data_IF_056424178593
#
_entry.id   IF_056424178593
#
_cell.length_a   1.000
_cell.length_b   1.000
_cell.length_c   1.000
_cell.angle_alpha   90.00
_cell.angle_beta   90.00
_cell.angle_gamma   90.00
#
_symmetry.space_group_name_H-M   'P 1'
#
loop_
_entity.id
_entity.type
_entity.pdbx_description
1 polymer ?
#
# COMPACT_ATOMS: atom_id res chain seq x y z
N UNK A 1 -20.27 23.40 -13.40
CA UNK A 1 -20.82 23.91 -12.36
C UNK A 1 -19.31 23.96 -11.41
N UNK A 2 -18.44 25.24 -11.18
CA UNK A 2 -17.75 24.93 -10.35
C UNK A 2 -18.28 24.26 -8.61
N UNK A 3 -18.00 23.35 -8.33
CA UNK A 3 -18.17 22.09 -7.53
C UNK A 3 -16.95 23.47 -6.34
N UNK A 4 -17.79 23.90 -5.61
CA UNK A 4 -16.69 24.11 -4.06
C UNK A 4 -15.86 23.45 -3.45
N UNK A 5 -15.28 23.35 -3.03
CA UNK A 5 -14.53 22.12 -2.57
C UNK A 5 -14.79 22.44 -1.09
N UNK A 6 -15.35 23.79 -0.48
CA UNK A 6 -15.04 24.34 0.59
C UNK A 6 -16.70 23.88 1.33
N UNK A 7 -17.36 22.79 0.24
CA UNK A 7 -18.94 22.35 1.26
C UNK A 7 -18.59 21.34 1.64
N UNK A 8 -17.84 20.30 2.17
CA UNK A 8 -17.35 19.44 2.22
C UNK A 8 -16.71 18.91 3.23
N UNK A 9 -17.04 18.02 4.42
CA UNK A 9 -16.82 18.01 5.69
C UNK A 9 -15.26 17.54 5.69
N UNK A 10 -14.58 16.85 5.01
CA UNK A 10 -13.26 16.43 4.43
C UNK A 10 -12.94 16.59 3.33
N UNK A 11 -11.72 17.40 2.80
CA UNK A 11 -10.97 17.30 1.67
C UNK A 11 -9.89 17.28 1.38
N UNK A 12 -9.51 16.40 0.64
CA UNK A 12 -8.13 15.83 -0.12
C UNK A 12 -7.00 17.07 -0.16
N UNK A 13 -7.61 17.90 -0.77
CA UNK A 13 -6.78 19.27 -1.20
C UNK A 13 -5.86 19.76 0.47
N UNK A 14 -7.20 20.19 1.62
CA UNK A 14 -6.48 20.63 2.93
C UNK A 14 -5.62 19.37 3.27
N UNK A 15 -5.83 17.95 3.29
CA UNK A 15 -5.06 16.94 4.20
C UNK A 15 -3.93 16.58 3.04
N UNK A 16 -3.76 17.23 1.68
CA UNK A 16 -2.76 17.00 0.88
C UNK A 16 -0.99 17.01 1.50
N UNK A 17 -1.14 18.79 2.02
CA UNK A 17 0.01 19.41 2.28
C UNK A 17 0.88 18.52 3.54
N UNK A 18 -0.26 18.02 3.90
CA UNK A 18 -0.10 16.92 5.91
C UNK A 18 0.74 15.76 5.33
N UNK A 19 -0.28 14.85 4.05
CA UNK A 19 0.44 13.81 3.70
C UNK A 19 1.60 13.85 2.89
N UNK A 20 1.67 15.18 2.07
CA UNK A 20 2.87 14.97 1.63
C UNK A 20 4.06 15.21 2.03
N UNK A 21 4.05 16.22 3.96
CA UNK A 21 4.84 16.16 4.52
C UNK A 21 5.16 14.42 5.51
N UNK A 22 4.62 14.46 5.38
CA UNK A 22 4.48 12.37 6.32
C UNK A 22 5.25 11.60 5.34
N UNK A 23 4.54 11.39 4.38
CA UNK A 23 5.44 10.94 3.21
C UNK A 23 6.47 10.77 3.11
N UNK A 24 7.53 12.37 2.77
CA UNK A 24 8.37 12.90 2.86
C UNK A 24 8.97 12.76 4.04
N UNK A 25 8.97 12.65 5.23
CA UNK A 25 9.64 12.06 6.52
C UNK A 25 9.87 11.00 6.67
N UNK A 26 8.81 10.06 6.50
CA UNK A 26 8.97 8.47 6.16
C UNK A 26 9.85 8.02 5.15
N UNK A 27 9.81 8.80 4.36
CA UNK A 27 10.56 7.96 2.93
C UNK A 27 11.84 8.48 3.71
N UNK A 28 12.31 9.61 4.35
CA UNK A 28 13.24 10.03 4.99
C UNK A 28 14.25 8.88 5.45
N UNK A 29 13.16 8.40 6.57
CA UNK A 29 14.01 7.95 7.75
C UNK A 29 14.12 6.33 6.59
N UNK A 30 13.32 5.84 5.80
CA UNK A 30 13.38 4.49 5.46
C UNK A 30 14.87 4.75 4.65
N UNK A 31 15.06 5.82 3.78
CA UNK A 31 16.45 6.39 3.17
C UNK A 31 17.30 6.05 4.43
N UNK A 32 17.27 6.48 5.54
CA UNK A 32 18.20 6.39 6.19
C UNK A 32 18.63 5.37 6.54
N UNK A 33 17.65 4.17 6.42
CA UNK A 33 17.55 2.72 7.21
C UNK A 33 18.10 1.94 6.14
N UNK A 34 17.85 2.12 4.57
CA UNK A 34 18.31 1.43 3.74
C UNK A 34 20.02 1.91 3.65
N UNK A 35 20.34 2.83 3.65
CA UNK A 35 22.05 3.39 4.29
C UNK A 35 22.42 2.57 5.16
N UNK A 36 21.57 2.27 6.39
CA UNK A 36 22.80 1.64 7.70
C UNK A 36 22.59 0.21 7.60
N UNK A 37 21.65 -0.22 6.14
CA UNK A 37 21.82 -1.64 5.91
C UNK A 37 23.01 -2.01 5.16
N UNK A 38 23.23 -0.85 4.20
CA UNK A 38 24.44 -0.94 3.20
C UNK A 38 25.29 -1.17 4.03
N UNK A 39 25.32 -0.12 4.79
CA UNK A 39 27.34 0.27 5.71
C UNK A 39 27.79 -0.88 6.23
N UNK A 40 26.11 -1.68 6.63
CA UNK A 40 26.52 -3.14 8.03
C UNK A 40 27.22 -4.35 7.18
N UNK A 41 28.92 -3.87 7.09
CA UNK A 41 29.35 -5.55 6.81
C UNK A 41 28.63 -6.61 6.89
N UNK A 42 28.11 -7.17 7.35
CA UNK A 42 27.93 -8.30 7.16
C UNK A 42 26.69 -8.85 5.78
N UNK A 43 27.65 -10.00 5.45
CA UNK A 43 26.69 -10.37 3.64
C UNK A 43 26.14 -11.56 3.92
N UNK A 44 24.74 -11.49 4.61
CA UNK A 44 23.97 -11.93 4.81
C UNK A 44 22.80 -11.84 3.28
N UNK A 45 22.95 -12.76 2.35
CA UNK A 45 21.91 -13.22 0.90
C UNK A 45 20.91 -12.85 1.65
N UNK A 46 20.62 -13.15 2.76
CA UNK A 46 19.21 -12.94 3.38
C UNK A 46 18.42 -11.54 3.42
N UNK A 47 19.56 -10.56 3.30
CA UNK A 47 19.12 -9.40 3.45
C UNK A 47 19.02 -8.69 2.16
N UNK A 48 19.50 -8.52 1.24
CA UNK A 48 19.03 -8.63 -0.14
C UNK A 48 17.49 -8.15 -0.32
N UNK A 49 16.37 -9.29 -0.13
CA UNK A 49 14.99 -9.60 -0.37
C UNK A 49 14.71 -8.27 0.34
N UNK A 50 15.50 -8.15 1.86
CA UNK A 50 14.19 -7.10 2.76
C UNK A 50 14.57 -5.22 2.18
N UNK A 51 15.75 -5.27 1.52
CA UNK A 51 16.43 -4.20 1.29
C UNK A 51 15.50 -3.77 -0.16
N UNK A 52 15.56 -4.77 -0.65
CA UNK A 52 14.34 -4.35 -2.18
C UNK A 52 13.29 -4.28 -1.77
N UNK A 53 12.54 -4.64 -1.11
CA UNK A 53 11.34 -4.40 -0.37
C UNK A 53 11.03 -2.15 0.27
N UNK A 54 12.28 -2.47 0.32
CA UNK A 54 12.69 -0.89 1.05
C UNK A 54 12.82 0.22 0.17
N UNK A 55 13.32 -0.41 -0.72
CA UNK A 55 13.56 0.59 -1.85
C UNK A 55 12.38 0.98 -2.70
N UNK A 56 11.71 -0.02 -2.73
CA UNK A 56 10.24 -0.21 -3.32
C UNK A 56 9.45 1.07 -2.65
N UNK A 57 9.44 0.35 -1.38
CA UNK A 57 8.61 1.17 -0.54
C UNK A 57 8.81 2.71 -0.38
N UNK A 58 10.01 2.76 -0.19
CA UNK A 58 10.82 4.76 -0.53
C UNK A 58 10.02 5.12 -1.91
N UNK A 59 10.28 4.22 -2.81
CA UNK A 59 9.99 4.96 -4.48
C UNK A 59 8.29 5.30 -4.33
N UNK A 60 7.65 4.22 -3.46
CA UNK A 60 6.20 4.68 -3.68
C UNK A 60 6.15 5.71 -2.55
N UNK A 61 6.32 5.96 -1.65
CA UNK A 61 6.11 7.30 -0.75
C UNK A 61 6.80 8.35 -0.96
N UNK A 62 7.69 8.31 -1.98
CA UNK A 62 8.04 9.56 -2.70
C UNK A 62 7.42 10.13 -4.09
N UNK A 63 6.59 9.02 -4.80
CA UNK A 63 5.72 9.09 -5.45
C UNK A 63 4.00 9.88 -5.51
N UNK A 64 3.94 8.79 -3.95
CA UNK A 64 3.18 9.20 -3.24
C UNK A 64 3.47 11.07 -2.16
N UNK A 65 4.88 11.23 -2.05
CA UNK A 65 4.79 12.71 -1.62
C UNK A 65 4.93 13.81 -2.49
N UNK A 66 5.02 13.55 -4.20
CA UNK A 66 4.83 14.40 -5.07
C UNK A 66 3.68 14.40 -5.34
N UNK A 67 2.74 13.67 -5.34
CA UNK A 67 1.26 13.28 -6.43
C UNK A 67 0.85 14.57 -4.99
N UNK A 68 0.97 13.92 -3.86
CA UNK A 68 0.12 15.05 -2.44
C UNK A 68 0.64 16.44 -2.79
N UNK A 69 1.63 16.69 -2.54
CA UNK A 69 2.46 18.01 -3.19
C UNK A 69 1.37 18.97 -4.21
N UNK A 70 1.15 18.53 -5.70
CA UNK A 70 0.74 18.55 -6.22
C UNK A 70 -0.73 18.83 -6.16
N UNK A 71 -1.32 17.87 -5.36
CA UNK A 71 -2.94 17.98 -4.96
C UNK A 71 -3.00 19.05 -4.11
N UNK A 72 -2.48 19.39 -3.43
CA UNK A 72 -2.58 20.97 -2.32
C UNK A 72 -2.09 22.27 -3.51
N UNK A 73 -2.13 22.36 -4.22
CA UNK A 73 -2.06 23.38 -4.95
C UNK A 73 -3.43 23.23 -6.02
N UNK A 74 -4.37 22.24 -6.11
CA UNK A 74 -5.00 22.20 -7.41
C UNK A 74 -6.11 22.82 -7.12
N UNK A 75 -6.64 23.19 -7.89
CA UNK A 75 -8.12 24.17 -8.14
C UNK A 75 -9.14 23.56 -8.79
N UNK A 76 -9.19 22.78 -9.11
CA UNK A 76 -10.32 22.11 -9.30
C UNK A 76 -10.82 20.46 -9.24
N UNK A 77 -11.58 20.36 -7.61
CA UNK A 77 -11.91 19.61 -6.99
C UNK A 77 -12.02 18.26 -7.06
N UNK A 78 -12.84 17.81 -8.24
CA UNK A 78 -12.99 16.46 -8.75
C UNK A 78 -11.57 15.99 -9.34
N UNK A 79 -10.48 17.26 -10.21
CA UNK A 79 -9.06 16.60 -10.44
C UNK A 79 -8.39 16.27 -9.20
N UNK A 80 -8.62 17.14 -7.79
CA UNK A 80 -7.76 16.99 -6.65
C UNK A 80 -8.56 15.39 -6.28
N UNK A 81 -9.66 15.22 -6.30
CA UNK A 81 -9.82 13.72 -5.55
C UNK A 81 -9.21 12.84 -6.03
N UNK A 82 -9.27 12.58 -7.12
CA UNK A 82 -8.97 11.73 -8.56
C UNK A 82 -7.43 11.34 -7.88
N UNK A 83 -6.60 12.17 -8.58
CA UNK A 83 -4.94 12.44 -8.29
C UNK A 83 -4.82 11.72 -6.58
N UNK A 84 -5.81 12.83 -5.60
CA UNK A 84 -5.33 12.34 -4.63
C UNK A 84 -5.83 10.69 -3.98
N UNK A 85 -6.63 9.60 -4.44
CA UNK A 85 -7.00 8.66 -5.01
C UNK A 85 -5.61 8.01 -4.86
N UNK A 86 -5.35 8.28 -6.17
CA UNK A 86 -4.12 7.63 -6.87
C UNK A 86 -3.08 7.50 -5.55
N UNK A 87 -2.56 8.85 -5.12
CA UNK A 87 -1.63 9.02 -3.65
C UNK A 87 -1.90 8.09 -2.52
N UNK A 88 -3.19 8.04 -2.36
CA UNK A 88 -3.40 7.38 -1.19
C UNK A 88 -3.33 5.68 -1.17
N UNK A 89 -3.83 5.88 -2.10
CA UNK A 89 -3.26 4.11 -2.83
C UNK A 89 -1.83 3.72 -2.87
N UNK A 90 -0.68 4.53 -3.31
CA UNK A 90 0.78 4.28 -3.36
C UNK A 90 1.34 4.60 -1.31
N UNK A 91 0.74 5.45 -0.78
CA UNK A 91 1.00 5.50 0.55
C UNK A 91 0.79 4.08 1.33
N UNK A 92 -0.36 3.60 0.88
CA UNK A 92 -0.78 2.46 1.50
C UNK A 92 0.09 1.22 1.25
N UNK A 93 0.56 1.05 -0.16
CA UNK A 93 1.46 -0.14 -0.57
C UNK A 93 2.89 0.35 0.40
N UNK A 94 3.14 1.41 0.10
CA UNK A 94 4.57 2.04 0.71
C UNK A 94 4.54 1.63 2.71
N UNK A 95 3.85 2.26 2.95
CA UNK A 95 3.50 2.07 4.43
C UNK A 95 3.43 0.65 4.92
N UNK A 96 2.74 -0.35 3.90
CA UNK A 96 2.64 -2.07 4.16
C UNK A 96 4.28 -2.00 3.97
N UNK A 97 4.88 -1.90 2.96
CA UNK A 97 6.31 -2.25 2.59
C UNK A 97 7.24 -2.14 3.43
N UNK A 98 7.30 -0.93 4.09
CA UNK A 98 8.33 -0.66 5.31
C UNK A 98 8.01 -1.61 6.32
N UNK A 99 6.55 -1.54 6.88
CA UNK A 99 6.31 -3.04 7.80
C UNK A 99 6.84 -3.98 8.12
N UNK A 100 6.42 -4.84 6.55
CA UNK A 100 6.88 -5.62 5.94
C UNK A 100 8.40 -5.89 5.95
N UNK A 101 8.66 -5.17 5.39
CA UNK A 101 10.33 -4.83 4.90
C UNK A 101 10.68 -5.14 6.83
N UNK A 102 10.30 -4.28 7.90
CA UNK A 102 10.84 -4.58 9.20
C UNK A 102 10.92 -6.12 9.73
N UNK A 103 9.59 -6.65 9.30
CA UNK A 103 8.98 -7.70 10.13
C UNK A 103 10.11 -9.40 8.97
N UNK A 104 10.65 -8.70 7.98
CA UNK A 104 11.68 -9.63 7.26
C UNK A 104 12.99 -9.67 7.72
N UNK A 105 13.67 -8.68 7.93
CA UNK A 105 14.93 -7.77 8.75
C UNK A 105 14.55 -8.36 10.22
N UNK A 106 13.45 -8.43 10.83
CA UNK A 106 13.26 -8.40 12.41
C UNK A 106 14.16 -10.31 12.57
N UNK A 107 12.90 -10.67 11.43
CA UNK A 107 13.67 -12.35 11.37
C UNK A 107 15.21 -12.66 10.91
N UNK A 108 15.90 -11.77 10.20
CA UNK A 108 17.08 -12.02 9.84
C UNK A 108 18.24 -11.68 11.05
N UNK A 109 17.91 -11.09 11.68
CA UNK A 109 18.90 -10.58 12.72
C UNK A 109 17.98 -11.09 13.49
N UNK A 110 17.01 -11.17 14.74
CA UNK A 110 16.29 -12.04 16.03
C UNK A 110 15.65 -13.19 15.28
N UNK A 111 16.28 -13.95 14.80
CA UNK A 111 15.20 -14.79 14.85
C UNK A 111 14.93 -15.88 15.56
N UNK A 112 15.92 -16.07 16.52
CA UNK A 112 15.38 -16.70 18.30
C UNK A 112 14.00 -15.73 18.90
N UNK A 113 14.32 -14.64 18.92
CA UNK A 113 12.97 -13.59 19.74
C UNK A 113 11.25 -13.97 19.09
N UNK A 114 11.18 -15.20 19.22
CA UNK A 114 9.69 -15.43 18.56
C UNK A 114 8.53 -13.87 18.96
N UNK A 115 8.87 -13.48 20.36
CA UNK A 115 7.55 -12.45 20.73
C UNK A 115 7.42 -11.62 19.83
N UNK A 116 9.14 -10.63 19.78
CA UNK A 116 9.39 -9.62 18.38
C UNK A 116 8.79 -9.83 17.46
N UNK A 117 8.89 -11.30 16.81
CA UNK A 117 8.19 -11.38 15.06
C UNK A 117 6.77 -11.61 15.00
N UNK A 118 6.04 -12.11 16.64
CA UNK A 118 4.96 -12.16 16.49
C UNK A 118 4.48 -10.52 16.61
N UNK A 119 4.85 -9.63 17.42
CA UNK A 119 4.10 -8.40 17.43
C UNK A 119 4.80 -7.56 16.01
N UNK A 120 5.66 -7.85 15.69
CA UNK A 120 5.90 -7.02 14.27
C UNK A 120 5.19 -7.43 12.73
N UNK A 121 4.62 -8.93 13.41
CA UNK A 121 3.30 -8.87 12.35
C UNK A 121 2.05 -9.25 12.79
N UNK A 122 1.86 -8.47 13.90
CA UNK A 122 0.36 -8.25 14.32
C UNK A 122 0.19 -6.40 14.02
N UNK A 123 1.46 -5.98 14.10
CA UNK A 123 1.75 -4.34 13.30
C UNK A 123 1.36 -3.98 12.06
N UNK A 124 2.11 -5.38 11.33
CA UNK A 124 1.67 -5.18 9.82
C UNK A 124 0.31 -5.55 9.35
N UNK A 125 -0.16 -6.79 10.21
CA UNK A 125 -1.81 -6.90 9.56
C UNK A 125 -2.54 -5.33 10.12
N UNK A 126 -2.59 -5.32 11.45
CA UNK A 126 -3.19 -4.01 12.10
C UNK A 126 -3.07 -2.34 11.09
N UNK A 127 -1.87 -2.34 10.40
CA UNK A 127 -1.79 -1.30 9.45
C UNK A 127 -2.40 -1.85 8.32
N UNK A 128 -2.23 -3.27 7.85
CA UNK A 128 -3.23 -3.52 6.32
C UNK A 128 -4.46 -3.37 6.31
N UNK A 129 -4.99 -3.69 7.67
CA UNK A 129 -6.44 -3.80 7.94
C UNK A 129 -6.97 -2.04 7.85
N UNK A 130 -6.00 -1.20 8.82
CA UNK A 130 -6.34 0.06 9.17
C UNK A 130 -6.49 0.92 7.65
N UNK A 131 -5.52 0.48 6.76
CA UNK A 131 -4.67 1.13 5.38
C UNK A 131 -5.91 0.51 4.26
N UNK A 132 -6.32 -0.51 4.12
CA UNK A 132 -7.48 -0.85 3.48
C UNK A 132 -8.94 -0.18 3.49
N UNK A 133 -9.25 -0.07 4.88
CA UNK A 133 -10.63 0.21 5.68
C UNK A 133 -10.71 1.75 5.28
N UNK A 134 -9.25 2.77 5.35
CA UNK A 134 -9.71 4.32 5.46
C UNK A 134 -9.66 4.10 3.78
N UNK A 135 -8.91 3.35 2.54
CA UNK A 135 -8.99 3.50 1.67
C UNK A 135 -10.16 3.42 0.82
N UNK A 136 -11.10 2.18 1.64
CA UNK A 136 -12.04 1.83 1.39
C UNK A 136 -13.45 3.00 1.55
N UNK A 137 -13.05 3.69 2.57
CA UNK A 137 -14.01 4.72 2.96
C UNK A 137 -13.54 5.94 2.05
N UNK A 138 -12.26 6.49 1.72
CA UNK A 138 -11.95 7.45 0.54
C UNK A 138 -12.80 7.32 -0.76
N UNK A 139 -12.64 5.64 -1.00
CA UNK A 139 -13.04 5.75 -2.46
C UNK A 139 -14.97 5.85 -2.43
N UNK A 140 -15.32 5.61 -1.35
CA UNK A 140 -16.63 5.52 -1.00
C UNK A 140 -17.30 6.92 -1.55
N UNK A 141 -16.83 7.93 -0.63
CA UNK A 141 -16.58 9.10 -0.60
C UNK A 141 -16.54 9.77 -1.48
N UNK A 142 -15.50 9.63 -2.17
CA UNK A 142 -14.99 9.98 -3.67
C UNK A 142 -16.23 9.49 -4.71
N UNK A 143 -16.69 8.45 -4.67
CA UNK A 143 -17.74 7.95 -5.33
C UNK A 143 -19.34 8.74 -5.54
N UNK A 144 -19.48 8.91 -4.17
CA UNK A 144 -20.81 9.80 -3.55
C UNK A 144 -20.79 10.97 -4.15
N UNK A 145 -19.56 12.05 -4.21
CA UNK A 145 -19.01 13.05 -4.77
C UNK A 145 -19.54 13.00 -6.62
N UNK A 146 -18.71 12.37 -7.04
CA UNK A 146 -18.82 12.01 -8.57
C UNK A 146 -20.05 11.95 -8.99
N UNK A 147 -20.88 11.10 -8.64
CA UNK A 147 -22.39 10.42 -8.35
C UNK A 147 -23.33 11.51 -8.38
N UNK A 148 -23.25 12.47 -7.46
CA UNK A 148 -24.65 13.11 -6.80
C UNK A 148 -25.15 11.99 -5.77
N UNK A 149 -24.66 11.31 -4.65
CA UNK A 149 -25.32 10.21 -4.53
C UNK A 149 -26.30 8.90 -5.37
N UNK A 150 -25.74 9.15 -6.43
CA UNK A 150 -26.28 8.14 -7.26
C UNK A 150 -25.28 7.39 -7.38
N UNK A 151 -24.85 6.70 -6.84
CA UNK A 151 -23.19 5.81 -7.08
C UNK A 151 -24.11 4.01 -7.78
N UNK A 152 -23.10 3.64 -8.99
CA UNK A 152 -23.89 3.26 -9.56
C UNK A 152 -23.23 1.51 -9.24
N UNK A 153 -24.21 0.61 -9.52
CA UNK A 153 -24.36 -0.77 -8.99
C UNK A 153 -22.69 -1.47 -8.82
N UNK A 154 -22.07 -1.29 -9.90
CA UNK A 154 -20.95 -1.97 -10.58
C UNK A 154 -19.56 -1.61 -9.00
N UNK A 155 -19.52 -0.09 -8.56
CA UNK A 155 -19.02 -0.16 -7.72
C UNK A 155 -18.95 -0.86 -6.49
N UNK A 156 -20.16 -0.91 -5.90
CA UNK A 156 -20.20 -1.58 -4.71
C UNK A 156 -19.81 -3.27 -4.58
N UNK A 157 -19.77 -3.77 -6.43
CA UNK A 157 -18.78 -4.79 -6.39
C UNK A 157 -17.62 -5.03 -5.91
N UNK A 158 -17.42 -4.13 -6.88
CA UNK A 158 -15.54 -3.32 -6.89
C UNK A 158 -15.59 -3.65 -5.15
N UNK A 159 -16.11 -2.54 -4.64
CA UNK A 159 -15.95 -2.24 -2.99
C UNK A 159 -16.28 -3.84 -2.24
N UNK A 160 -17.35 -4.26 -2.46
CA UNK A 160 -17.13 -5.62 -1.55
C UNK A 160 -16.04 -6.89 -2.03
N UNK A 161 -15.81 -6.78 -3.37
CA UNK A 161 -14.43 -7.70 -3.56
C UNK A 161 -12.96 -6.83 -3.10
N UNK A 162 -13.13 -5.75 -2.98
CA UNK A 162 -12.15 -4.96 -2.51
C UNK A 162 -11.82 -5.59 -0.76
N UNK A 163 -13.05 -4.63 -0.31
CA UNK A 163 -13.23 -4.81 1.43
C UNK A 163 -13.22 -6.41 1.74
N UNK A 164 -13.71 -7.31 1.18
CA UNK A 164 -13.50 -9.00 1.12
C UNK A 164 -12.86 -9.78 1.35
N UNK A 165 -12.76 -9.42 -0.34
CA UNK A 165 -12.55 -10.19 -1.08
C UNK A 165 -10.56 -10.24 -1.24
N UNK A 166 -10.12 -9.29 -0.77
CA UNK A 166 -8.55 -8.49 -0.18
C UNK A 166 -8.21 -9.83 0.84
N UNK A 167 -8.95 -9.10 2.42
CA UNK A 167 -8.67 -10.01 3.34
C UNK A 167 -8.80 -11.60 3.30
N UNK A 168 -9.98 -11.86 2.83
CA UNK A 168 -9.84 -13.33 2.34
C UNK A 168 -8.78 -13.83 1.41
N UNK A 169 -8.60 -13.49 0.37
CA UNK A 169 -7.46 -13.90 -0.29
C UNK A 169 -6.25 -13.80 0.38
N UNK A 170 -5.79 -12.86 1.37
CA UNK A 170 -4.39 -13.09 2.07
C UNK A 170 -4.52 -14.35 2.73
N UNK A 171 -5.90 -14.40 3.74
CA UNK A 171 -5.93 -15.30 4.55
C UNK A 171 -5.98 -16.56 3.70
N UNK A 172 -6.65 -17.08 2.49
CA UNK A 172 -6.46 -18.19 1.67
C UNK A 172 -5.33 -18.74 1.40
N UNK A 173 -4.34 -17.68 0.73
CA UNK A 173 -3.49 -17.94 0.17
C UNK A 173 -2.57 -18.17 1.43
N UNK A 174 -2.33 -17.57 2.88
CA UNK A 174 -1.42 -18.00 3.49
C UNK A 174 -1.84 -19.26 4.23
N UNK A 175 -3.34 -20.31 4.18
CA UNK A 175 -3.51 -21.36 4.61
C UNK A 175 -3.04 -21.88 3.53
N UNK A 176 -3.51 -21.74 2.63
CA UNK A 176 -3.47 -22.90 1.32
C UNK A 176 -2.13 -23.02 0.47
N UNK A 177 -1.02 -22.02 0.51
CA UNK A 177 -0.33 -22.07 -0.62
C UNK A 177 0.86 -21.73 0.43
N UNK A 178 1.62 -22.15 1.51
CA UNK A 178 2.80 -21.82 2.27
C UNK A 178 3.96 -22.20 1.48
N UNK A 179 4.45 -20.23 1.85
CA UNK A 179 5.68 -20.43 0.97
C UNK A 179 6.64 -21.16 1.58
N UNK A 180 7.45 -21.94 1.06
CA UNK A 180 8.53 -22.46 1.28
C UNK A 180 9.33 -21.38 1.60
N UNK A 181 10.42 -21.68 2.32
CA UNK A 181 11.19 -21.04 2.73
C UNK A 181 12.23 -20.46 1.72
N UNK A 182 12.80 -21.58 0.78
CA UNK A 182 13.09 -21.58 -0.68
C UNK A 182 12.88 -20.70 -1.41
N UNK A 183 11.25 -20.51 -1.61
CA UNK A 183 10.98 -19.70 -2.51
C UNK A 183 10.52 -18.27 -1.85
N UNK A 184 11.10 -17.85 -0.68
CA UNK A 184 10.66 -16.76 0.17
C UNK A 184 11.01 -15.57 -0.92
N UNK A 185 12.53 -15.92 -1.11
CA UNK A 185 13.41 -14.79 -2.08
C UNK A 185 12.85 -14.67 -3.18
N UNK A 186 11.79 -15.28 -3.39
CA UNK A 186 11.24 -14.94 -5.46
C UNK A 186 9.88 -14.54 -4.98
N UNK A 187 9.26 -14.83 -3.96
CA UNK A 187 8.24 -13.96 -3.77
C UNK A 187 8.31 -12.58 -2.61
N UNK A 188 9.41 -12.50 -2.18
CA UNK A 188 9.87 -10.79 -1.70
C UNK A 188 10.13 -10.03 -2.84
N UNK A 189 10.93 -10.64 -3.77
CA UNK A 189 11.21 -10.13 -4.85
C UNK A 189 10.08 -9.68 -5.74
N UNK A 190 9.04 -10.23 -6.12
CA UNK A 190 7.77 -10.17 -6.81
C UNK A 190 6.72 -9.08 -5.88
N UNK A 191 7.02 -9.11 -4.81
CA UNK A 191 6.77 -8.00 -4.15
C UNK A 191 7.12 -6.76 -4.08
N UNK A 192 8.16 -6.68 -4.12
CA UNK A 192 9.05 -5.51 -4.80
C UNK A 192 8.95 -5.35 -6.00
N UNK A 193 8.91 -5.74 -6.76
CA UNK A 193 8.78 -5.50 -8.22
C UNK A 193 7.53 -4.87 -8.55
N UNK A 194 6.26 -6.00 -7.14
CA UNK A 194 4.94 -5.34 -7.67
C UNK A 194 4.30 -3.96 -6.91
N UNK A 195 5.32 -3.74 -5.97
CA UNK A 195 5.46 -2.44 -5.54
C UNK A 195 5.92 -0.87 -6.33
N UNK A 196 6.76 -1.23 -6.87
CA UNK A 196 7.34 -0.70 -8.04
C UNK A 196 6.13 -0.38 -9.23
N UNK A 197 5.88 -1.56 -9.30
CA UNK A 197 4.91 -1.72 -10.70
C UNK A 197 3.70 -0.72 -10.36
N UNK A 198 2.98 -0.95 -8.99
CA UNK A 198 2.01 -0.25 -8.72
C UNK A 198 2.30 1.78 -8.56
N UNK A 199 3.63 2.03 -7.86
CA UNK A 199 3.66 3.10 -8.02
C UNK A 199 4.16 4.13 -9.47
N UNK A 200 4.51 3.21 -10.73
CA UNK A 200 4.72 3.80 -11.69
C UNK A 200 3.26 4.08 -12.57
N UNK A 201 2.79 2.73 -12.63
CA UNK A 201 1.21 2.66 -12.64
C UNK A 201 0.20 3.66 -12.00
N UNK A 202 0.60 4.24 -10.73
CA UNK A 202 -0.21 5.09 -10.12
C UNK A 202 0.43 6.58 -10.85
N UNK A 203 1.75 6.52 -10.81
CA UNK A 203 2.42 8.41 -11.61
C UNK A 203 1.79 8.39 -12.74
N UNK A 204 1.77 7.05 -13.89
CA UNK A 204 1.06 7.49 -14.74
C UNK A 204 -0.33 8.09 -14.96
N UNK A 205 -0.91 7.28 -14.12
CA UNK A 205 -2.65 7.55 -14.23
C UNK A 205 -2.30 9.17 -13.34
N UNK A 206 -1.48 9.73 -12.56
CA UNK A 206 -1.81 10.67 -12.08
C UNK A 206 -1.29 11.73 -13.53
N UNK A 207 -0.22 11.36 -13.78
CA UNK A 207 0.30 11.99 -15.33
C UNK A 207 -0.97 12.50 -16.01
N UNK A 208 -1.82 11.33 -16.58
CA UNK A 208 -3.04 11.56 -17.35
C UNK A 208 -4.26 12.16 -16.48
N UNK A 209 -4.18 12.13 -15.69
CA UNK A 209 -5.49 13.26 -14.83
C UNK A 209 -4.61 14.71 -14.48
N UNK A 210 -3.54 15.29 -14.63
CA UNK A 210 -3.08 15.99 -14.41
C UNK A 210 -2.76 17.18 -15.78
N UNK A 211 -2.73 16.01 -16.78
CA UNK A 211 -2.55 16.86 -18.19
C UNK A 211 -3.51 16.65 -18.77
N UNK A 212 -4.57 16.28 -18.33
CA UNK A 212 -6.11 16.53 -18.88
C UNK A 212 -6.65 18.02 -18.51
N UNK A 213 -7.11 18.66 -19.51
CA UNK A 213 -7.55 19.93 -19.90
C UNK A 213 -8.53 20.12 -18.70
N UNK A 214 -8.58 21.30 -18.12
CA UNK A 214 -9.80 21.80 -17.35
C UNK A 214 -10.70 21.77 -17.67
N UNK A 215 -11.25 21.93 -18.98
CA UNK A 215 -12.20 21.90 -19.53
C UNK A 215 -13.33 20.71 -19.49
N UNK A 216 -12.52 19.20 -19.43
CA UNK A 216 -12.92 18.54 -19.97
C UNK A 216 -13.62 17.79 -18.62
N UNK A 217 -12.94 18.62 -17.33
CA UNK A 217 -12.86 18.16 -16.02
C UNK A 217 -14.41 18.93 -15.37
N UNK A 218 -14.85 20.14 -16.13
CA UNK A 218 -16.27 20.36 -16.08
C UNK A 218 -17.50 19.93 -16.67
N UNK A 219 -17.40 19.09 -18.19
CA UNK A 219 -18.11 18.90 -18.51
C UNK A 219 -18.93 17.35 -18.30
N UNK A 220 -18.40 16.66 -17.25
CA UNK A 220 -18.89 15.48 -16.47
C UNK A 220 -18.58 14.37 -17.55
N UNK A 221 -17.85 14.45 -18.91
CA UNK A 221 -16.72 13.07 -19.64
C UNK A 221 -15.96 12.97 -18.61
N UNK A 222 -15.38 13.18 -17.30
CA UNK A 222 -14.53 12.56 -16.33
C UNK A 222 -15.01 11.33 -15.84
N UNK A 223 -15.90 10.88 -15.81
CA UNK A 223 -16.69 9.27 -15.38
C UNK A 223 -15.67 8.51 -15.61
N UNK A 224 -15.35 8.41 -16.81
CA UNK A 224 -14.05 7.62 -17.30
C UNK A 224 -12.56 7.27 -16.79
N UNK A 225 -12.13 8.56 -16.79
CA UNK A 225 -11.00 8.92 -15.82
C UNK A 225 -11.33 8.97 -13.96
N UNK A 226 -12.15 9.20 -13.82
CA UNK A 226 -12.57 9.12 -12.33
C UNK A 226 -12.40 7.35 -12.48
N UNK A 227 -13.53 6.62 -12.78
CA UNK A 227 -13.15 4.98 -12.42
C UNK A 227 -12.43 4.43 -12.26
N UNK A 228 -11.53 5.09 -13.59
CA UNK A 228 -10.30 4.54 -13.68
C UNK A 228 -9.21 4.75 -12.49
N UNK A 229 -9.79 5.78 -11.72
CA UNK A 229 -8.79 6.21 -10.96
C UNK A 229 -9.21 5.71 -9.55
N UNK A 230 -10.60 5.16 -9.01
CA UNK A 230 -11.04 4.40 -8.78
C UNK A 230 -10.27 3.03 -8.62
N UNK A 231 -10.56 2.31 -9.64
CA UNK A 231 -10.32 0.63 -9.81
C UNK A 231 -9.06 0.79 -9.56
N UNK A 232 -8.34 1.90 -10.02
CA UNK A 232 -6.99 1.87 -9.16
C UNK A 232 -5.92 1.96 -8.79
N UNK A 233 -7.02 2.80 -7.80
CA UNK A 233 -6.57 3.22 -6.65
C UNK A 233 -6.99 1.42 -5.11
N UNK A 234 -8.06 1.43 -5.92
CA UNK A 234 -8.47 -0.21 -5.08
C UNK A 234 -7.63 -1.25 -5.44
N UNK A 235 -7.73 -1.74 -6.91
CA UNK A 235 -7.35 -3.03 -7.05
C UNK A 235 -5.63 -3.00 -6.82
N UNK A 236 -4.76 -2.03 -7.24
CA UNK A 236 -3.35 -2.23 -7.16
C UNK A 236 -2.77 -1.99 -5.87
N UNK A 237 -3.24 -1.17 -4.94
CA UNK A 237 -2.99 -1.18 -3.79
C UNK A 237 -3.49 -2.67 -2.71
N UNK A 238 -5.02 -3.65 -2.83
CA UNK A 238 -5.09 -4.70 -2.97
C UNK A 238 -4.46 -6.10 -3.51
N UNK A 239 -3.51 -5.99 -4.76
CA UNK A 239 -2.78 -6.59 -4.80
C UNK A 239 -1.09 -6.43 -4.32
N UNK A 240 -0.81 -5.26 -4.59
CA UNK A 240 0.32 -4.82 -3.72
C UNK A 240 0.26 -5.88 -2.26
N UNK A 241 -0.72 -5.19 -0.85
CA UNK A 241 -0.95 -5.71 -0.04
C UNK A 241 -1.00 -7.15 0.03
N UNK A 242 -1.98 -7.78 -0.70
CA UNK A 242 -2.06 -9.10 -0.73
C UNK A 242 -0.30 -9.95 -1.22
N UNK A 243 0.23 -9.04 -2.16
CA UNK A 243 2.29 -9.34 -2.77
C UNK A 243 2.52 -9.51 -0.94
N UNK A 244 2.64 -8.34 -0.33
CA UNK A 244 3.20 -7.77 0.50
C UNK A 244 3.56 -8.53 2.07
N UNK A 245 2.04 -9.25 1.98
CA UNK A 245 1.58 -9.64 3.75
C UNK A 245 1.98 -11.36 3.44
N UNK A 246 1.97 -11.90 1.77
CA UNK A 246 2.60 -13.00 1.60
C UNK A 246 4.19 -13.51 2.05
N UNK A 247 4.82 -12.33 2.51
CA UNK A 247 6.02 -11.92 2.47
C UNK A 247 6.99 -12.23 4.28
N UNK A 248 5.71 -12.05 4.48
CA UNK A 248 5.55 -12.24 6.69
C UNK A 248 6.29 -13.72 6.89
N UNK A 249 6.94 -13.14 8.21
CA UNK A 249 7.51 -14.49 8.36
C UNK A 249 6.23 -15.60 8.66
N UNK A 250 7.00 -16.86 8.93
CA UNK A 250 5.94 -17.22 9.69
C UNK A 250 5.91 -17.87 11.20
N UNK A 251 5.26 -18.31 11.77
CA UNK A 251 6.19 -18.42 13.44
C UNK A 251 6.96 -19.82 13.52
N UNK A 252 7.58 -20.47 13.37
CA UNK A 252 8.31 -21.27 13.82
C UNK A 252 7.45 -22.35 14.67
N UNK A 253 6.76 -23.36 13.78
CA UNK A 253 6.35 -24.30 14.79
C UNK A 253 7.25 -25.92 14.62
N UNK A 254 7.91 -25.29 16.48
CA UNK A 254 8.88 -26.33 16.48
C UNK A 254 8.57 -27.30 16.94
N UNK A 255 9.44 -28.42 16.00
CA UNK A 255 8.84 -29.50 16.44
C UNK A 255 9.28 -30.20 17.61
N UNK A 256 8.74 -29.47 19.05
CA UNK A 256 8.60 -30.07 20.02
C UNK A 256 8.48 -31.47 20.47
N UNK A 257 7.90 -32.50 19.38
CA UNK A 257 7.30 -33.50 19.13
C UNK A 257 7.83 -34.72 18.97
N UNK A 258 9.28 -34.78 19.32
CA UNK A 258 10.67 -35.83 19.19
C UNK A 258 11.40 -36.08 20.16
N UNK A 259 11.22 -35.47 21.07
CA UNK A 259 11.87 -35.45 22.24
C UNK A 259 11.49 -36.13 23.35
N UNK A 260 10.49 -36.59 23.89
CA UNK A 260 9.85 -37.04 24.94
C UNK A 260 9.43 -38.58 24.94
N UNK A 261 10.33 -39.08 24.36
CA UNK A 261 10.19 -40.72 24.00
C UNK A 261 11.15 -41.37 24.24
N UNK A 262 12.35 -41.05 24.60
CA UNK A 262 13.69 -41.86 25.10
C UNK A 262 13.82 -42.01 26.23
N UNK A 263 13.09 -42.53 26.85
CA UNK A 263 13.31 -43.15 28.31
C UNK A 263 14.30 -44.28 28.43
N UNK A 264 14.99 -44.53 28.84
CA UNK A 264 16.18 -45.65 28.82
C UNK A 264 15.10 -46.89 29.98
#
# INVERSE_FOLDING_TARGET
MEANCDSIDWSFIRAAEAQSALSGVVGGFLFAGIILLLTTKRSDGRRVPALMLFCSAFFALEVCSYISSVVAGEGICFRAYAEGMVGSGLFCVGALGIFCGIAVLLEVYEGKAEDLLRISRLIAYSVAVIALFMEGLAAVGFMVIVYQNAVPPWFWVVFASYAVGTPATVVFLRVRRPVSDGDRARVLRQASYLSILCALVGAVIFGIAAGTPPELWRDGDTVLISNTAVITSLVFPAAGVIGLLRTLPRPHREKYRTGAGARP
#
